data_IF_306694454196
#
_entry.id   IF_306694454196
#
_cell.length_a   1.000
_cell.length_b   1.000
_cell.length_c   1.000
_cell.angle_alpha   90.00
_cell.angle_beta   90.00
_cell.angle_gamma   90.00
#
_symmetry.space_group_name_H-M   'P 1'
#
loop_
_entity.id
_entity.type
_entity.pdbx_description
1 polymer ?
#
# COMPACT_ATOMS: atom_id res chain seq x y z
N UNK A 1 -8.84 -1.43 21.63
CA UNK A 1 -9.84 -1.29 20.68
C UNK A 1 -9.89 -0.74 19.87
N UNK A 2 -9.84 -1.38 18.30
CA UNK A 2 -10.35 -1.30 17.24
C UNK A 2 -10.68 0.17 16.23
N UNK A 3 -9.33 0.52 15.72
CA UNK A 3 -9.37 1.16 14.38
C UNK A 3 -9.70 1.23 13.56
N UNK A 4 -10.70 0.45 13.37
CA UNK A 4 -11.62 -0.29 11.87
C UNK A 4 -12.78 0.58 11.65
N UNK A 5 -13.38 1.45 12.96
CA UNK A 5 -14.42 2.16 12.79
C UNK A 5 -14.42 3.36 12.43
N UNK A 6 -13.17 3.99 12.45
CA UNK A 6 -12.75 5.45 11.66
C UNK A 6 -12.27 5.22 10.32
N UNK A 7 -11.86 4.00 9.76
CA UNK A 7 -11.26 3.68 8.40
C UNK A 7 -13.08 3.82 8.03
N UNK A 8 -13.80 3.37 8.05
CA UNK A 8 -15.20 3.12 7.47
C UNK A 8 -15.94 4.47 7.07
N UNK A 9 -16.06 5.71 7.98
CA UNK A 9 -16.51 6.78 7.90
C UNK A 9 -15.54 7.72 7.53
N UNK A 10 -14.01 7.39 6.32
CA UNK A 10 -13.16 8.34 6.10
C UNK A 10 -13.40 8.49 4.76
N UNK A 11 -13.17 9.58 4.02
CA UNK A 11 -13.50 9.77 2.60
C UNK A 11 -12.50 8.60 2.00
N UNK A 12 -11.65 8.80 2.09
CA UNK A 12 -9.90 8.17 1.74
C UNK A 12 -9.98 6.54 1.89
N UNK A 13 -10.56 5.95 2.95
CA UNK A 13 -10.18 5.32 3.21
C UNK A 13 -11.69 3.96 2.90
N UNK A 14 -12.52 5.10 3.14
CA UNK A 14 -13.82 4.04 2.61
C UNK A 14 -13.81 3.86 1.28
N UNK A 15 -13.07 4.01 0.57
CA UNK A 15 -12.43 3.82 -0.98
C UNK A 15 -11.34 2.83 -0.98
N UNK A 16 -11.20 2.23 -0.04
CA UNK A 16 -9.79 1.24 -0.04
C UNK A 16 -10.08 0.03 0.87
N UNK A 17 -9.99 -1.05 0.29
CA UNK A 17 -10.58 -2.46 1.03
C UNK A 17 -8.83 -2.55 2.61
N UNK A 18 -9.39 -3.80 2.57
CA UNK A 18 -8.81 -4.10 3.85
C UNK A 18 -7.33 -4.43 3.10
N UNK A 19 -7.35 -5.12 1.92
CA UNK A 19 -5.83 -5.83 1.22
C UNK A 19 -6.68 -5.43 -0.69
N UNK A 20 -5.73 -4.22 -1.38
CA UNK A 20 -5.55 -3.99 -2.71
C UNK A 20 -4.42 -4.77 -2.78
N UNK A 21 -4.73 -5.28 -4.59
CA UNK A 21 -3.53 -5.69 -5.71
C UNK A 21 -3.37 -4.58 -5.99
N UNK A 22 -2.17 -4.40 -7.10
CA UNK A 22 -2.27 -4.02 -8.68
C UNK A 22 -1.10 -4.48 -9.12
N UNK A 23 -1.23 -4.88 -10.42
CA UNK A 23 -0.36 -5.62 -11.51
C UNK A 23 -0.24 -4.67 -12.28
N UNK A 24 1.29 -4.29 -13.11
CA UNK A 24 1.78 -3.89 -13.98
C UNK A 24 2.56 -5.07 -15.01
N UNK A 25 2.20 -4.98 -16.31
CA UNK A 25 3.13 -5.79 -16.86
C UNK A 25 3.52 -4.93 -18.15
N UNK A 26 4.68 -4.58 -18.30
CA UNK A 26 5.57 -3.91 -19.38
C UNK A 26 4.65 -4.45 -20.92
N UNK A 27 4.23 -4.11 -21.61
CA UNK A 27 3.98 -4.06 -23.00
C UNK A 27 2.46 -5.11 -22.70
N UNK A 28 1.60 -5.17 -21.75
CA UNK A 28 0.32 -5.24 -21.29
C UNK A 28 -0.65 -4.85 -20.40
N UNK A 29 -0.67 -3.39 -21.46
CA UNK A 29 -1.82 -2.76 -21.54
C UNK A 29 -3.36 -3.46 -20.99
N UNK A 30 -3.52 -4.32 -21.51
CA UNK A 30 -5.03 -5.01 -21.42
C UNK A 30 -5.06 -5.86 -19.88
N UNK A 31 -3.80 -5.92 -18.84
CA UNK A 31 -3.78 -6.64 -17.87
C UNK A 31 -3.61 -5.68 -16.71
N UNK A 32 -3.42 -4.52 -16.69
CA UNK A 32 -2.56 -3.40 -15.78
C UNK A 32 -4.13 -3.27 -15.06
N UNK A 33 -3.71 -3.37 -13.81
CA UNK A 33 -4.64 -2.95 -12.77
C UNK A 33 -3.41 -2.15 -12.02
N UNK A 34 -4.29 -0.91 -11.26
CA UNK A 34 -4.06 0.09 -10.54
C UNK A 34 -4.97 0.36 -8.91
N UNK A 35 -3.96 0.70 -7.90
CA UNK A 35 -4.24 0.81 -7.07
C UNK A 35 -5.73 2.23 -6.99
N UNK A 36 -6.99 2.09 -6.48
CA UNK A 36 -7.55 2.80 -6.19
C UNK A 36 -6.87 4.58 -5.91
N UNK A 37 -7.34 5.46 -6.61
CA UNK A 37 -6.72 6.72 -6.59
C UNK A 37 -7.17 7.37 -4.96
N UNK A 38 -7.25 6.84 -3.58
CA UNK A 38 -7.30 6.69 -2.56
C UNK A 38 -5.91 6.16 -1.95
N UNK A 39 -5.25 5.80 -2.40
CA UNK A 39 -4.46 4.93 -2.00
C UNK A 39 -2.80 5.96 -2.22
N UNK A 40 -2.80 6.49 -3.41
CA UNK A 40 -2.03 7.53 -3.47
C UNK A 40 -2.19 9.34 -2.74
N UNK A 41 -2.83 8.80 -1.98
CA UNK A 41 -3.59 9.64 -0.99
C UNK A 41 -2.96 9.97 0.01
N UNK A 42 -2.78 8.55 0.59
CA UNK A 42 -1.50 8.21 1.85
C UNK A 42 -0.87 8.78 1.82
N UNK A 43 -0.01 9.12 3.11
CA UNK A 43 0.92 9.82 3.56
C UNK A 43 2.36 8.54 3.49
N UNK A 44 3.35 8.93 3.36
CA UNK A 44 4.42 7.64 3.48
C UNK A 44 4.92 7.65 5.08
N UNK A 45 4.64 7.76 6.04
CA UNK A 45 5.14 7.86 7.07
C UNK A 45 6.39 7.50 7.76
N UNK A 46 6.98 6.48 7.28
CA UNK A 46 8.32 5.57 7.33
C UNK A 46 8.55 4.67 6.44
N UNK A 47 10.21 4.42 6.10
CA UNK A 47 10.25 3.88 4.92
C UNK A 47 10.83 2.23 5.43
N UNK A 48 10.38 1.13 5.33
CA UNK A 48 10.61 -0.10 6.36
C UNK A 48 12.07 -0.45 4.99
N UNK A 49 12.18 -0.51 4.21
CA UNK A 49 13.33 -0.89 3.19
C UNK A 49 14.14 -0.60 2.65
N UNK A 50 14.52 0.63 2.59
CA UNK A 50 15.12 1.64 1.85
C UNK A 50 16.05 1.04 1.20
N UNK A 51 16.31 1.54 -0.19
CA UNK A 51 17.53 0.91 -0.99
C UNK A 51 17.21 -0.53 -1.15
N UNK A 52 15.93 -1.45 -1.28
CA UNK A 52 15.40 -2.76 -1.87
C UNK A 52 14.64 -2.38 -3.00
N UNK A 53 14.92 -3.23 -3.77
CA UNK A 53 14.08 -3.15 -5.33
C UNK A 53 12.69 -3.86 -4.66
N UNK A 54 12.36 -4.26 -3.41
CA UNK A 54 11.07 -4.33 -2.72
C UNK A 54 11.20 -3.16 -2.14
N UNK A 55 10.32 -2.50 -2.25
CA UNK A 55 9.93 -1.16 -1.49
C UNK A 55 9.03 -1.65 -0.22
N UNK A 56 9.08 -1.35 1.02
CA UNK A 56 7.88 -1.42 1.64
C UNK A 56 7.84 -0.55 2.81
N UNK A 57 6.98 0.31 2.52
CA UNK A 57 6.47 1.24 3.05
C UNK A 57 5.49 1.56 4.66
N UNK A 58 5.58 2.39 5.28
CA UNK A 58 4.35 2.51 5.79
C UNK A 58 3.92 3.79 5.55
N UNK A 59 2.19 4.13 5.50
CA UNK A 59 1.95 4.93 4.56
C UNK A 59 0.58 4.91 5.86
N UNK A 60 0.59 6.38 5.95
CA UNK A 60 -0.76 6.73 7.06
C UNK A 60 -1.62 7.57 6.28
N UNK A 61 -3.15 7.22 6.81
CA UNK A 61 -4.30 8.27 6.26
C UNK A 61 -4.00 9.53 6.76
N UNK A 62 -3.70 10.98 6.44
CA UNK A 62 -3.92 11.93 6.49
C UNK A 62 -5.43 12.18 7.37
N UNK A 63 -6.04 11.96 7.13
CA UNK A 63 -7.61 11.83 7.49
C UNK A 63 -8.00 11.58 8.56
N UNK A 64 -7.65 9.93 8.75
CA UNK A 64 -8.30 9.46 10.13
C UNK A 64 -7.04 8.68 10.79
N UNK A 65 -5.77 8.88 10.19
CA UNK A 65 -4.66 8.27 10.81
C UNK A 65 -4.17 6.54 11.04
N UNK A 66 -5.27 5.93 9.89
CA UNK A 66 -5.38 4.41 9.71
C UNK A 66 -3.82 4.02 9.26
N UNK A 67 -3.50 3.52 9.13
CA UNK A 67 -1.72 2.82 8.95
C UNK A 67 -2.56 1.70 7.46
N UNK A 68 -1.21 1.85 6.44
CA UNK A 68 -1.61 1.09 5.83
C UNK A 68 0.14 0.35 5.16
N UNK A 69 -0.03 -0.54 5.54
CA UNK A 69 1.10 -1.32 4.33
C UNK A 69 1.25 -1.23 3.26
N UNK A 70 2.21 -0.44 2.32
CA UNK A 70 2.57 -0.46 0.94
C UNK A 70 3.90 -1.85 0.37
N UNK A 71 3.49 -2.31 -0.16
CA UNK A 71 4.63 -3.27 -0.84
C UNK A 71 4.87 -2.99 -2.52
N UNK A 72 6.17 -2.83 -2.77
CA UNK A 72 6.04 -3.34 -4.33
C UNK A 72 6.81 -4.11 -4.51
N UNK A 73 7.19 -4.95 -5.42
CA UNK A 73 7.70 -6.20 -5.80
C UNK A 73 8.17 -5.58 -7.85
N UNK A 74 9.16 -5.43 -7.82
CA UNK A 74 9.73 -5.46 -9.03
C UNK A 74 10.69 -6.43 -9.74
N UNK A 75 10.31 -7.17 -10.37
CA UNK A 75 10.94 -8.21 -11.53
C UNK A 75 11.51 -7.70 -12.75
N UNK A 76 12.58 -8.21 -12.88
CA UNK A 76 13.26 -8.14 -14.06
C UNK A 76 12.95 -9.33 -15.01
N UNK A 77 12.33 -9.35 -15.89
CA UNK A 77 12.21 -10.56 -16.59
C UNK A 77 12.79 -10.42 -18.14
N UNK A 78 13.29 -10.98 -19.09
CA UNK A 78 13.71 -10.89 -20.39
C UNK A 78 12.84 -10.24 -21.48
N UNK A 79 11.13 -10.45 -21.17
CA UNK A 79 10.32 -9.84 -21.96
C UNK A 79 9.67 -8.70 -21.06
N UNK A 80 10.56 -7.93 -20.46
CA UNK A 80 9.99 -6.30 -20.09
C UNK A 80 9.82 -6.81 -18.24
N UNK A 81 9.34 -5.90 -17.79
CA UNK A 81 9.68 -5.49 -16.68
C UNK A 81 7.82 -5.86 -15.70
N UNK A 82 7.81 -6.48 -14.18
CA UNK A 82 6.75 -6.77 -14.02
C UNK A 82 6.84 -5.65 -12.55
N UNK A 83 5.62 -5.12 -12.29
CA UNK A 83 5.16 -4.41 -10.89
C UNK A 83 4.48 -4.70 -10.16
N UNK A 84 4.56 -5.12 -9.29
CA UNK A 84 3.51 -5.87 -8.26
C UNK A 84 3.08 -4.93 -7.42
N UNK A 85 1.91 -4.24 -6.99
CA UNK A 85 2.04 -3.73 -5.74
C UNK A 85 0.94 -4.28 -4.84
N UNK A 86 0.96 -3.83 -3.32
CA UNK A 86 0.10 -4.24 -2.79
C UNK A 86 0.35 -3.67 -1.25
N UNK A 87 -1.16 -3.37 -1.33
CA UNK A 87 -1.65 -2.13 0.28
C UNK A 87 -2.64 -3.05 1.07
N UNK A 88 -1.78 -3.19 2.20
CA UNK A 88 -3.03 -3.71 3.38
C UNK A 88 -3.00 -2.99 4.44
N UNK A 89 -4.10 -3.12 4.62
CA UNK A 89 -4.81 -2.04 6.32
C UNK A 89 -4.02 -2.47 6.74
N UNK A 90 -3.18 -2.00 7.86
CA UNK A 90 -2.78 -2.55 9.18
C UNK A 90 -3.93 -2.28 10.51
N UNK A 91 -3.51 -3.33 11.43
CA UNK A 91 -3.81 -2.59 12.99
C UNK A 91 -3.08 -1.73 13.54
N UNK A 92 -3.31 -0.92 14.71
CA UNK A 92 -2.37 -0.03 15.39
C UNK A 92 -1.57 -0.91 16.06
N UNK A 93 -1.17 -2.26 16.42
CA UNK A 93 -0.60 -3.11 17.01
C UNK A 93 0.63 -3.55 15.90
N UNK A 94 0.48 -3.96 14.53
CA UNK A 94 1.07 -4.01 13.88
C UNK A 94 1.85 -3.10 13.16
N UNK A 95 1.11 -1.86 12.68
CA UNK A 95 1.80 -0.49 12.63
C UNK A 95 2.60 -0.24 13.97
N UNK A 96 2.67 -0.66 15.12
CA UNK A 96 3.23 -0.20 16.24
C UNK A 96 4.66 -1.11 16.62
N UNK A 97 4.59 -2.12 15.72
CA UNK A 97 5.84 -2.78 15.41
C UNK A 97 6.57 -2.50 14.45
N UNK A 98 6.24 -1.94 13.13
CA UNK A 98 7.01 -1.06 11.99
C UNK A 98 7.34 0.41 12.45
N UNK A 99 6.60 0.93 13.34
CA UNK A 99 6.86 1.84 14.02
C UNK A 99 8.31 1.77 14.79
N UNK A 100 8.55 0.96 15.36
CA UNK A 100 9.67 0.43 16.73
C UNK A 100 10.53 -0.47 15.45
N UNK A 101 10.66 -0.73 14.72
CA UNK A 101 11.64 -1.77 13.78
C UNK A 101 12.77 -0.36 13.27
#
# INVERSE_FOLDING_TARGET
>A
MNGTGRAARCSICSQLAAQESAYQKYGWAEGDTHLPGAAYRLVIVKDLKPNSDRKLQLQQCPECGTYYEHKTDYEYLVNGTEDEQHLARLSDEEAGEYLQA
#
